data_IF_757762955998
#
_entry.id   IF_757762955998
#
_cell.length_a   1.000
_cell.length_b   1.000
_cell.length_c   1.000
_cell.angle_alpha   90.00
_cell.angle_beta   90.00
_cell.angle_gamma   90.00
#
_symmetry.space_group_name_H-M   'P 1'
#
loop_
_entity.id
_entity.type
_entity.pdbx_description
1 polymer ?
#
# COMPACT_ATOMS: atom_id res chain seq x y z
N UNK A 1 -41.79 16.09 -0.99
CA UNK A 1 -41.47 15.62 -1.91
C UNK A 1 -39.60 15.91 -2.07
N UNK A 2 -38.98 14.71 -1.86
CA UNK A 2 -37.85 14.57 -1.52
C UNK A 2 -36.80 14.67 -3.63
N UNK A 3 -36.52 15.41 -4.09
CA UNK A 3 -35.55 15.38 -5.20
C UNK A 3 -35.10 14.08 -5.72
N UNK A 4 -34.94 13.06 -6.44
CA UNK A 4 -34.53 12.39 -6.81
C UNK A 4 -32.95 12.53 -7.28
N UNK A 5 -31.91 11.56 -7.33
CA UNK A 5 -30.39 12.53 -7.76
C UNK A 5 -30.96 12.14 -9.36
N UNK A 6 -30.11 13.42 -10.26
CA UNK A 6 -30.09 13.62 -11.88
C UNK A 6 -29.37 12.22 -12.20
N UNK A 7 -29.56 11.51 -12.79
CA UNK A 7 -29.44 10.37 -13.69
C UNK A 7 -27.63 11.21 -14.49
N UNK A 8 -26.60 10.02 -14.14
CA UNK A 8 -25.62 10.32 -14.90
C UNK A 8 -26.00 9.79 -16.47
N UNK A 9 -26.14 11.11 -16.92
CA UNK A 9 -26.00 11.19 -18.85
C UNK A 9 -24.56 10.60 -18.66
N UNK A 10 -24.06 9.78 -18.52
CA UNK A 10 -22.83 8.66 -19.19
C UNK A 10 -23.25 8.35 -20.58
N UNK A 11 -22.58 9.28 -21.41
CA UNK A 11 -22.84 8.53 -22.78
C UNK A 11 -21.71 7.22 -23.17
N UNK A 12 -22.72 6.24 -22.82
CA UNK A 12 -22.37 5.04 -23.09
C UNK A 12 -22.51 4.85 -24.38
N UNK A 13 -21.15 4.64 -25.10
CA UNK A 13 -20.66 4.69 -26.28
C UNK A 13 -20.70 3.17 -26.28
N UNK A 14 -21.78 2.60 -27.42
CA UNK A 14 -21.87 0.87 -27.69
C UNK A 14 -20.59 0.69 -28.20
N UNK A 15 -19.92 0.03 -27.06
CA UNK A 15 -18.57 -0.51 -27.04
C UNK A 15 -19.55 -1.95 -27.55
N UNK A 16 -18.67 -1.93 -29.21
CA UNK A 16 -18.70 -3.52 -30.36
C UNK A 16 -17.99 -4.43 -29.22
N UNK A 17 -18.69 -5.74 -29.34
CA UNK A 17 -18.40 -6.65 -28.42
C UNK A 17 -16.64 -6.93 -28.69
N UNK A 18 -16.23 -6.92 -29.63
CA UNK A 18 -14.85 -6.81 -30.12
C UNK A 18 -13.90 -5.47 -29.31
N UNK A 19 -14.56 -4.44 -30.15
CA UNK A 19 -13.79 -3.31 -28.77
C UNK A 19 -13.59 -3.75 -27.20
N UNK A 20 -14.65 -4.13 -26.93
CA UNK A 20 -14.86 -4.74 -25.86
C UNK A 20 -13.98 -5.65 -25.18
N UNK A 21 -13.62 -7.11 -26.06
CA UNK A 21 -12.77 -8.01 -26.13
C UNK A 21 -11.90 -7.04 -26.15
N UNK A 22 -11.63 -6.64 -26.96
CA UNK A 22 -10.12 -6.05 -26.99
C UNK A 22 -9.81 -4.94 -25.61
N UNK A 23 -10.73 -4.31 -25.59
CA UNK A 23 -9.95 -3.56 -24.19
C UNK A 23 -9.75 -4.28 -23.02
N UNK A 24 -10.76 -5.25 -22.74
CA UNK A 24 -10.56 -6.33 -21.68
C UNK A 24 -9.40 -7.18 -21.81
N UNK A 25 -8.58 -7.66 -23.15
CA UNK A 25 -7.21 -8.22 -23.28
C UNK A 25 -6.31 -7.09 -23.41
N UNK A 26 -6.09 -5.94 -23.44
CA UNK A 26 -5.10 -5.16 -23.07
C UNK A 26 -4.83 -5.15 -21.78
N UNK A 27 -4.01 -5.58 -21.16
CA UNK A 27 -3.17 -5.61 -19.54
C UNK A 27 -3.38 -4.36 -19.12
N UNK A 28 -4.39 -3.49 -18.25
CA UNK A 28 -4.44 -2.70 -17.60
C UNK A 28 -3.16 -2.10 -17.62
N UNK A 29 -2.84 -0.34 -17.88
CA UNK A 29 -1.92 0.52 -18.18
C UNK A 29 -1.29 0.68 -16.59
N UNK A 30 -2.18 0.29 -15.97
CA UNK A 30 -2.15 0.36 -13.97
C UNK A 30 -1.79 -0.65 -13.58
N UNK A 31 -1.31 -2.08 -14.51
CA UNK A 31 -0.77 -3.11 -14.04
C UNK A 31 0.78 -3.26 -13.96
N UNK A 32 1.21 -1.70 -13.63
CA UNK A 32 2.50 -1.38 -13.39
C UNK A 32 2.83 -2.44 -12.78
N UNK A 33 4.22 -3.00 -13.07
CA UNK A 33 5.29 -4.56 -12.78
C UNK A 33 5.08 -4.51 -11.32
N UNK A 34 4.34 -5.15 -10.82
CA UNK A 34 4.54 -5.52 -9.25
C UNK A 34 5.67 -6.37 -9.19
N UNK A 35 6.77 -5.95 -8.59
CA UNK A 35 7.61 -6.65 -8.05
C UNK A 35 7.45 -7.16 -6.55
N UNK A 36 6.88 -8.79 -6.13
CA UNK A 36 6.78 -9.65 -5.42
C UNK A 36 8.45 -9.63 -4.28
N UNK A 37 7.96 -9.19 -3.65
CA UNK A 37 9.36 -9.52 -2.46
C UNK A 37 9.16 -9.85 -1.09
N UNK A 38 9.68 -10.77 -0.81
CA UNK A 38 9.89 -11.15 0.92
C UNK A 38 10.02 -10.18 1.56
N UNK A 39 9.92 -9.55 2.67
CA UNK A 39 9.89 -8.96 3.54
C UNK A 39 9.72 -9.52 4.89
N UNK A 40 10.95 -9.46 6.10
CA UNK A 40 10.74 -9.96 7.18
C UNK A 40 10.43 -8.94 7.97
N UNK A 41 9.56 -8.97 8.44
CA UNK A 41 8.94 -8.36 9.73
C UNK A 41 9.08 -8.72 11.24
N UNK A 42 8.93 -8.04 11.93
CA UNK A 42 8.96 -8.26 13.54
C UNK A 42 7.27 -8.35 13.78
N UNK A 43 6.98 -8.70 14.90
CA UNK A 43 5.48 -9.07 15.06
C UNK A 43 5.03 -7.65 15.77
N UNK A 44 6.09 -6.61 15.99
CA UNK A 44 5.68 -5.38 16.76
C UNK A 44 5.17 -4.54 15.46
N UNK A 45 6.32 -4.52 14.02
CA UNK A 45 5.85 -4.21 12.66
C UNK A 45 4.58 -4.62 12.42
N UNK A 46 4.09 -6.00 12.51
CA UNK A 46 2.96 -6.50 12.10
C UNK A 46 1.76 -6.03 12.42
N UNK A 47 1.39 -6.16 14.38
CA UNK A 47 0.71 -5.18 14.92
C UNK A 47 0.79 -4.22 14.54
N UNK A 48 1.54 -3.06 14.46
CA UNK A 48 1.22 -1.57 13.95
C UNK A 48 0.77 -1.49 12.58
N UNK A 49 1.04 -2.38 11.98
CA UNK A 49 0.73 -2.54 10.16
C UNK A 49 -0.49 -2.83 10.69
N UNK A 50 -1.39 -3.87 11.11
CA UNK A 50 -2.77 -4.22 11.43
C UNK A 50 -3.70 -3.18 12.17
N UNK A 51 -2.70 -2.12 13.16
CA UNK A 51 -3.67 -1.06 13.75
C UNK A 51 -4.15 -0.34 12.36
N UNK A 52 -3.26 -0.05 12.09
CA UNK A 52 -3.52 1.37 10.34
C UNK A 52 -4.22 0.46 9.56
N UNK A 53 -4.15 -0.76 9.12
CA UNK A 53 -4.92 -1.49 8.38
C UNK A 53 -6.68 -1.23 8.99
N UNK A 54 -7.07 -1.24 10.12
CA UNK A 54 -8.42 -1.83 10.86
C UNK A 54 -8.71 -0.54 10.69
N UNK A 55 -8.24 0.74 11.06
CA UNK A 55 -8.46 1.93 11.32
C UNK A 55 -8.70 3.33 10.15
N UNK A 56 -7.97 2.64 9.11
CA UNK A 56 -8.50 3.54 7.50
C UNK A 56 -8.93 2.14 6.80
N UNK A 57 -9.43 1.31 7.08
CA UNK A 57 -9.32 -0.08 5.53
C UNK A 57 -8.65 -0.13 4.92
N UNK A 58 -7.20 0.11 5.02
CA UNK A 58 -6.23 0.07 4.08
C UNK A 58 -5.76 -1.07 3.94
N UNK A 59 -5.19 -1.38 2.86
CA UNK A 59 -3.87 -2.56 2.91
C UNK A 59 -2.73 -2.03 3.19
N UNK A 60 -2.03 -3.79 3.54
CA UNK A 60 -0.30 -3.28 4.50
C UNK A 60 0.47 -2.77 3.24
N UNK A 61 0.46 -3.09 1.86
CA UNK A 61 0.93 -2.69 1.23
C UNK A 61 0.63 -0.88 0.73
N UNK A 62 -0.34 -0.14 1.17
CA UNK A 62 -1.03 0.80 1.27
C UNK A 62 -0.38 1.85 2.46
N UNK A 63 -0.18 1.09 3.97
CA UNK A 63 0.32 1.56 5.11
C UNK A 63 1.65 1.40 5.04
N UNK A 64 2.66 0.55 4.35
CA UNK A 64 3.91 0.62 3.80
C UNK A 64 4.58 1.91 2.60
N UNK A 65 3.52 2.38 1.56
CA UNK A 65 3.49 3.00 0.76
C UNK A 65 3.42 4.75 1.44
N UNK A 66 2.48 4.52 2.67
CA UNK A 66 1.86 5.57 3.40
C UNK A 66 3.44 6.31 3.78
N UNK A 67 3.91 5.35 4.79
CA UNK A 67 5.29 5.35 5.30
C UNK A 67 6.73 5.73 4.64
N UNK A 68 6.13 4.97 3.68
CA UNK A 68 7.86 5.65 2.22
C UNK A 68 7.55 7.38 2.07
N UNK A 69 5.99 7.28 2.30
CA UNK A 69 5.91 9.21 1.21
C UNK A 69 6.06 10.04 2.89
N UNK A 70 5.52 9.27 4.16
CA UNK A 70 5.80 10.11 5.13
C UNK A 70 7.69 10.43 5.28
N UNK A 71 7.90 9.48 4.61
CA UNK A 71 9.78 9.54 5.25
C UNK A 71 10.15 10.97 4.21
N UNK A 72 9.40 10.88 3.12
CA UNK A 72 10.20 12.02 2.29
C UNK A 72 9.77 13.46 2.70
N UNK A 73 8.76 13.70 3.88
CA UNK A 73 8.38 14.71 4.58
C UNK A 73 9.19 15.48 5.40
N UNK A 74 9.80 14.40 6.28
CA UNK A 74 10.76 14.32 7.63
C UNK A 74 12.68 14.68 7.10
N UNK A 75 13.04 15.36 7.48
CA UNK A 75 14.47 15.84 6.90
C UNK A 75 15.64 14.71 6.65
N UNK A 76 16.75 15.20 6.00
CA UNK A 76 17.53 14.27 5.93
C UNK A 76 18.43 14.10 7.31
N UNK A 77 18.14 14.76 7.96
CA UNK A 77 19.07 13.99 9.48
C UNK A 77 17.97 13.44 10.33
N UNK A 78 16.71 13.65 10.60
CA UNK A 78 15.83 13.17 11.04
C UNK A 78 15.52 11.59 10.77
N UNK A 79 15.63 11.61 9.58
CA UNK A 79 15.62 10.05 8.48
C UNK A 79 16.72 9.13 8.83
N UNK A 80 17.99 10.57 8.94
CA UNK A 80 19.56 9.37 9.81
C UNK A 80 19.07 9.19 11.16
N UNK A 81 18.31 9.79 12.08
CA UNK A 81 17.98 9.21 13.26
C UNK A 81 17.06 8.40 13.24
N UNK A 82 16.22 7.67 12.95
CA UNK A 82 14.77 7.30 12.83
C UNK A 82 15.99 5.97 12.02
N UNK A 83 16.68 5.53 10.85
CA UNK A 83 17.15 4.61 10.40
C UNK A 83 18.43 3.71 11.37
N UNK A 84 18.72 4.94 12.62
CA UNK A 84 19.94 4.47 13.26
C UNK A 84 19.33 3.83 14.39
N UNK A 85 17.97 4.18 14.70
CA UNK A 85 17.50 3.78 15.80
C UNK A 85 16.89 1.99 15.79
N UNK A 86 16.13 2.20 14.31
CA UNK A 86 15.57 0.84 13.93
C UNK A 86 16.91 0.16 14.18
N UNK A 87 17.87 -0.05 13.72
CA UNK A 87 18.95 -0.83 13.42
C UNK A 87 19.48 -1.06 14.76
N UNK A 88 19.97 -0.12 15.46
CA UNK A 88 19.70 -0.80 17.58
C UNK A 88 18.84 -2.13 17.26
N UNK A 89 17.84 -1.36 17.49
CA UNK A 89 16.44 -2.31 17.98
C UNK A 89 16.21 -3.39 16.50
N UNK A 90 16.69 -3.68 15.39
CA UNK A 90 16.32 -4.58 14.69
C UNK A 90 17.23 -6.16 15.04
N UNK A 91 16.15 -7.02 14.59
CA UNK A 91 16.83 -8.93 15.03
C UNK A 91 17.71 -8.61 14.18
N UNK A 92 19.16 -9.06 14.79
CA UNK A 92 20.69 -9.27 13.99
C UNK A 92 20.09 -10.75 13.35
N UNK A 93 20.06 -10.80 12.13
CA UNK A 93 19.71 -12.27 11.51
C UNK A 93 20.81 -13.08 12.10
N UNK A 94 20.00 -14.16 12.65
CA UNK A 94 20.65 -15.51 13.13
C UNK A 94 20.78 -15.31 14.51
N UNK A 95 20.61 -14.33 15.30
CA UNK A 95 20.67 -14.48 16.74
C UNK A 95 19.25 -15.40 17.44
N UNK A 96 18.93 -16.13 18.26
CA UNK A 96 18.26 -17.00 18.86
C UNK A 96 17.06 -15.57 19.56
N UNK A 97 15.96 -15.58 19.34
CA UNK A 97 15.15 -14.99 20.12
C UNK A 97 15.53 -15.10 21.48
N UNK A 98 16.14 -14.19 22.27
CA UNK A 98 16.19 -14.37 23.84
C UNK A 98 14.55 -14.56 24.31
N UNK A 99 14.61 -15.44 25.12
CA UNK A 99 13.38 -15.69 25.62
C UNK A 99 13.34 -14.35 26.58
N UNK A 100 11.87 -14.50 26.88
CA UNK A 100 11.45 -13.31 27.79
C UNK A 100 10.51 -14.45 28.45
#
# INVERSE_FOLDING_TARGET
MAKLPKKIDQEITPLDLRQFVSSAAQKPASASAVTRINLTMTDDDLDTAQEFQNEYGASRAEVIRAALAALRMVSAEERRMLFNDIRKNSPKAGRPTVNK
#
